data_IF_597345528077
#
_entry.id   IF_597345528077
#
_cell.length_a   1.000
_cell.length_b   1.000
_cell.length_c   1.000
_cell.angle_alpha   90.00
_cell.angle_beta   90.00
_cell.angle_gamma   90.00
#
_symmetry.space_group_name_H-M   'P 1'
#
loop_
_entity.id
_entity.type
_entity.pdbx_description
1 polymer ?
#
# COMPACT_ATOMS: atom_id res chain seq x y z
N UNK A 1 -4.23 -27.40 9.06
CA UNK A 1 -3.24 -26.60 9.65
C UNK A 1 -2.58 -25.85 8.31
N UNK A 2 -1.56 -26.54 7.87
CA UNK A 2 -0.76 -26.43 7.00
C UNK A 2 -1.13 -25.06 5.70
N UNK A 3 -2.51 -25.15 5.45
CA UNK A 3 -2.74 -24.34 4.31
C UNK A 3 -3.30 -22.81 5.20
N UNK A 4 -3.61 -22.79 6.21
CA UNK A 4 -3.75 -22.00 7.11
C UNK A 4 -2.15 -20.83 7.20
N UNK A 5 -0.92 -21.93 7.42
CA UNK A 5 0.45 -21.42 7.69
C UNK A 5 0.57 -20.79 6.33
N UNK A 6 0.05 -21.34 5.46
CA UNK A 6 0.90 -21.00 4.33
C UNK A 6 0.06 -19.32 3.35
N UNK A 7 -1.07 -19.71 4.33
CA UNK A 7 -1.84 -18.01 3.41
C UNK A 7 -1.55 -17.00 4.54
N UNK A 8 -1.24 -17.19 5.57
CA UNK A 8 0.06 -16.43 6.77
C UNK A 8 1.44 -15.89 5.91
N UNK A 9 2.00 -17.06 5.77
CA UNK A 9 3.27 -16.52 5.36
C UNK A 9 3.31 -15.96 4.02
N UNK A 10 2.00 -16.15 3.05
CA UNK A 10 1.37 -15.09 1.90
C UNK A 10 1.53 -13.83 2.00
N UNK A 11 0.95 -13.73 3.16
CA UNK A 11 0.03 -12.18 3.34
C UNK A 11 1.51 -11.63 4.23
N UNK A 12 2.59 -12.23 5.06
CA UNK A 12 3.47 -11.76 5.93
C UNK A 12 4.71 -11.02 4.54
N UNK A 13 4.80 -11.94 3.19
CA UNK A 13 5.79 -12.04 2.47
C UNK A 13 5.52 -11.11 1.46
N UNK A 14 3.63 -10.61 1.32
CA UNK A 14 3.44 -9.70 0.64
C UNK A 14 3.53 -8.31 1.06
N UNK A 15 2.86 -8.51 2.66
CA UNK A 15 3.43 -7.16 3.50
C UNK A 15 4.70 -7.08 3.58
N UNK A 16 5.70 -7.73 3.72
CA UNK A 16 7.03 -7.15 3.65
C UNK A 16 7.77 -6.56 2.15
N UNK A 17 7.08 -7.03 0.99
CA UNK A 17 7.45 -6.77 -0.60
C UNK A 17 7.07 -5.25 -0.43
N UNK A 18 5.46 -5.08 0.08
CA UNK A 18 4.99 -3.40 -0.11
C UNK A 18 5.78 -2.26 0.78
N UNK A 19 6.30 -2.72 1.97
CA UNK A 19 7.39 -1.86 2.89
C UNK A 19 8.23 -1.66 1.78
N UNK A 20 9.06 -2.79 1.72
CA UNK A 20 10.51 -2.42 0.49
C UNK A 20 10.67 -2.09 -0.95
N UNK A 21 9.10 -2.59 -1.74
CA UNK A 21 8.86 -1.30 -2.53
C UNK A 21 8.67 0.43 -2.23
N UNK A 22 7.55 0.51 -1.36
CA UNK A 22 7.69 2.11 -0.77
C UNK A 22 9.21 2.51 -0.60
N UNK A 23 9.81 1.88 0.57
CA UNK A 23 11.00 3.06 0.52
C UNK A 23 12.32 2.53 -0.15
N UNK A 24 12.33 1.50 -1.44
CA UNK A 24 12.91 1.80 -2.57
C UNK A 24 12.35 3.22 -3.45
N UNK A 25 11.03 3.04 -3.98
CA UNK A 25 10.76 4.47 -4.69
C UNK A 25 11.07 5.66 -4.18
N UNK A 26 10.85 5.36 -2.36
CA UNK A 26 10.96 6.76 -1.93
C UNK A 26 12.31 7.16 -1.95
N UNK A 27 13.34 6.60 -1.88
CA UNK A 27 14.97 6.49 -2.16
C UNK A 27 15.37 6.99 -3.29
N UNK A 28 14.39 6.54 -4.51
CA UNK A 28 14.71 6.96 -5.86
C UNK A 28 14.03 8.13 -6.11
N UNK A 29 13.03 8.60 -5.40
CA UNK A 29 11.96 9.89 -5.51
C UNK A 29 13.12 11.27 -5.18
N UNK A 30 13.70 10.27 -3.86
CA UNK A 30 14.81 11.30 -2.79
C UNK A 30 15.85 12.09 -3.97
N UNK A 31 16.05 11.18 -4.54
CA UNK A 31 17.77 10.66 -5.51
C UNK A 31 17.35 11.58 -7.08
N UNK A 32 16.11 11.59 -7.57
CA UNK A 32 16.00 12.18 -8.35
C UNK A 32 15.46 14.18 -8.19
N UNK A 33 14.99 14.29 -7.21
CA UNK A 33 14.50 15.74 -6.71
C UNK A 33 16.15 16.26 -5.68
N UNK A 34 17.26 15.14 -5.56
CA UNK A 34 18.46 15.96 -4.75
C UNK A 34 19.10 15.83 -6.39
N UNK A 35 19.14 15.11 -7.49
CA UNK A 35 20.16 15.01 -8.99
C UNK A 35 19.35 16.69 -9.70
N UNK A 36 18.22 17.38 -9.32
CA UNK A 36 18.07 18.72 -9.97
C UNK A 36 17.75 18.48 -11.35
N UNK A 37 18.18 17.77 -12.46
CA UNK A 37 17.98 18.03 -13.79
C UNK A 37 16.28 18.18 -14.25
N UNK A 38 15.96 18.64 -15.37
CA UNK A 38 14.71 18.78 -15.88
C UNK A 38 14.55 17.01 -15.57
N UNK A 39 15.25 16.39 -16.32
CA UNK A 39 14.85 14.91 -16.80
C UNK A 39 14.67 14.09 -15.59
N UNK A 40 15.31 14.11 -14.43
CA UNK A 40 15.16 13.49 -13.47
C UNK A 40 13.75 14.36 -12.33
N UNK A 41 13.76 15.44 -12.71
CA UNK A 41 12.09 16.29 -11.89
C UNK A 41 11.13 15.24 -13.07
N UNK A 42 11.05 15.52 -14.32
CA UNK A 42 9.96 14.77 -14.68
C UNK A 42 9.66 13.26 -14.84
N UNK A 43 10.98 12.64 -14.10
CA UNK A 43 10.42 11.28 -13.87
C UNK A 43 9.72 11.18 -12.60
N UNK A 44 10.02 12.30 -10.98
CA UNK A 44 9.01 11.50 -9.85
C UNK A 44 7.78 11.38 -10.70
N UNK A 45 6.96 12.33 -11.21
CA UNK A 45 5.63 11.91 -11.23
C UNK A 45 5.39 10.41 -11.38
N UNK A 46 6.42 10.30 -12.64
CA UNK A 46 6.20 8.36 -12.90
C UNK A 46 6.71 7.60 -12.26
N UNK A 47 7.77 7.80 -11.29
CA UNK A 47 7.86 6.71 -10.15
C UNK A 47 7.01 6.91 -9.29
N UNK A 48 6.23 8.01 -8.88
CA UNK A 48 5.41 7.99 -8.08
C UNK A 48 3.88 6.83 -8.11
N UNK A 49 3.52 7.31 -9.71
CA UNK A 49 2.21 6.48 -10.17
C UNK A 49 2.89 4.74 -10.41
N UNK A 50 4.35 4.43 -10.67
CA UNK A 50 4.55 3.24 -10.68
C UNK A 50 4.45 2.84 -9.20
N UNK A 51 5.25 3.54 -7.81
CA UNK A 51 4.82 3.28 -6.77
C UNK A 51 3.69 2.61 -6.25
N UNK A 52 2.56 3.70 -6.60
CA UNK A 52 1.12 3.10 -6.25
C UNK A 52 0.56 1.79 -6.92
N UNK A 53 0.77 1.62 -7.96
CA UNK A 53 0.11 0.80 -8.52
C UNK A 53 0.86 -1.01 -8.38
N UNK A 54 2.37 -0.59 -7.84
CA UNK A 54 2.90 -1.68 -7.33
C UNK A 54 2.30 -1.73 -6.15
N UNK A 55 2.25 -1.01 -5.43
CA UNK A 55 1.62 -0.85 -4.29
C UNK A 55 0.15 -1.48 -3.74
N UNK A 56 -0.52 -1.19 -4.91
CA UNK A 56 -1.85 -1.52 -5.25
C UNK A 56 -1.54 -3.02 -5.26
N UNK A 57 -0.95 -3.07 -5.97
CA UNK A 57 -0.94 -5.02 -6.47
C UNK A 57 -0.30 -5.76 -5.10
N UNK A 58 0.41 -5.21 -4.59
CA UNK A 58 1.00 -6.15 -3.21
C UNK A 58 -0.08 -6.13 -2.52
N UNK A 59 -0.56 -4.79 -2.24
CA UNK A 59 -2.11 -5.32 -1.20
C UNK A 59 -3.15 -5.81 -1.68
N UNK A 60 -3.31 -6.50 -2.65
CA UNK A 60 -4.18 -7.10 -3.24
C UNK A 60 -3.78 -8.39 -2.70
N UNK A 61 -2.81 -8.69 -2.85
CA UNK A 61 -2.63 -10.77 -2.18
C UNK A 61 -2.34 -10.61 -0.88
N UNK A 62 -2.04 -9.36 -0.28
CA UNK A 62 -2.37 -9.21 1.30
C UNK A 62 -3.84 -9.76 0.92
N UNK A 63 -4.87 -8.97 1.09
CA UNK A 63 -6.01 -8.94 0.74
C UNK A 63 -6.59 -10.40 0.18
N UNK A 64 -5.99 -10.80 -0.42
CA UNK A 64 -6.45 -12.97 -1.17
C UNK A 64 -5.81 -13.58 0.14
N UNK A 65 -5.16 -13.06 0.62
CA UNK A 65 -4.23 -14.10 1.31
C UNK A 65 -4.97 -14.12 2.67
N UNK A 66 -5.67 -12.60 3.47
CA UNK A 66 -6.48 -12.69 4.42
C UNK A 66 -7.62 -13.16 4.69
N UNK A 67 -8.44 -12.70 3.28
CA UNK A 67 -9.63 -13.10 2.90
C UNK A 67 -9.93 -15.49 2.79
N UNK A 68 -8.49 -16.02 2.14
CA UNK A 68 -8.24 -17.05 2.72
C UNK A 68 -8.18 -17.69 4.08
N UNK A 69 -7.33 -16.75 4.97
CA UNK A 69 -7.10 -17.64 6.27
C UNK A 69 -8.40 -17.19 7.21
N UNK A 70 -9.07 -16.54 6.81
CA UNK A 70 -10.67 -16.38 7.86
C UNK A 70 -11.19 -17.17 7.09
N UNK A 71 -11.57 -17.79 6.22
CA UNK A 71 -12.03 -18.70 5.41
C UNK A 71 -11.54 -20.07 6.32
N UNK A 72 -10.60 -20.39 6.12
CA UNK A 72 -10.07 -21.82 6.85
C UNK A 72 -10.55 -21.95 8.61
N UNK A 73 -9.57 -20.30 8.71
CA UNK A 73 -10.12 -20.12 10.58
C UNK A 73 -11.53 -20.01 10.54
N UNK A 74 -12.45 -19.89 10.03
CA UNK A 74 -13.52 -20.02 10.52
C UNK A 74 -14.35 -21.99 10.58
N UNK A 75 -13.71 -22.46 9.76
CA UNK A 75 -13.71 -24.12 8.89
C UNK A 75 -12.81 -24.64 10.44
N UNK A 76 -11.73 -24.14 10.86
CA UNK A 76 -11.03 -24.79 11.98
C UNK A 76 -11.96 -24.72 13.71
N UNK A 77 -12.45 -23.36 13.42
CA UNK A 77 -12.80 -22.89 14.61
C UNK A 77 -14.37 -23.44 15.03
N UNK A 78 -15.21 -23.75 14.08
CA UNK A 78 -16.17 -24.83 13.99
C UNK A 78 -15.90 -26.40 14.01
N UNK A 79 -15.13 -26.93 13.11
CA UNK A 79 -14.46 -28.12 13.88
C UNK A 79 -14.12 -28.69 15.15
N UNK A 80 -13.93 -27.58 15.52
CA UNK A 80 -13.19 -27.92 16.48
C UNK A 80 -14.10 -27.32 18.42
N UNK A 81 -15.22 -27.26 17.71
CA UNK A 81 -15.87 -26.30 18.80
C UNK A 81 -15.45 -25.17 19.66
N UNK A 82 -14.61 -24.12 19.36
CA UNK A 82 -13.69 -23.58 20.01
C UNK A 82 -13.42 -22.22 19.19
N UNK A 83 -13.99 -21.30 19.36
CA UNK A 83 -13.29 -20.19 19.29
C UNK A 83 -11.82 -19.71 19.26
N UNK A 84 -10.70 -20.18 19.11
CA UNK A 84 -9.36 -20.07 20.02
C UNK A 84 -8.93 -19.48 18.45
N UNK A 85 -9.22 -19.28 17.34
CA UNK A 85 -8.23 -18.68 16.42
C UNK A 85 -8.83 -17.35 16.23
N UNK A 86 -8.18 -16.40 16.61
CA UNK A 86 -9.02 -14.94 16.38
C UNK A 86 -7.88 -13.95 15.06
N UNK A 87 -7.02 -14.73 14.75
CA UNK A 87 -6.24 -13.61 14.09
C UNK A 87 -6.64 -13.04 13.07
N UNK A 88 -8.22 -13.51 12.38
CA UNK A 88 -8.30 -12.56 11.38
C UNK A 88 -9.18 -11.20 11.55
N UNK A 89 -10.03 -12.18 12.72
CA UNK A 89 -10.28 -10.47 13.69
C UNK A 89 -10.00 -9.60 14.28
N UNK A 90 -8.58 -10.02 14.93
CA UNK A 90 -7.80 -8.81 14.51
C UNK A 90 -7.05 -7.95 13.83
N UNK A 91 -6.84 -9.02 12.67
CA UNK A 91 -6.83 -8.16 11.18
C UNK A 91 -7.95 -7.55 10.85
N UNK A 92 -8.98 -7.59 10.71
CA UNK A 92 -9.71 -6.62 10.71
C UNK A 92 -10.11 -5.13 11.55
N UNK A 93 -9.63 -5.16 13.08
CA UNK A 93 -9.49 -4.67 13.78
C UNK A 93 -8.55 -3.20 13.40
N UNK A 94 -6.89 -4.10 12.81
CA UNK A 94 -5.97 -3.41 12.57
C UNK A 94 -5.88 -2.66 11.06
N UNK A 95 -5.77 -3.45 10.10
CA UNK A 95 -6.52 -3.55 8.81
C UNK A 95 -7.34 -2.76 8.54
N UNK A 96 -8.69 -3.29 7.89
CA UNK A 96 -10.29 -2.99 7.43
C UNK A 96 -10.87 -4.52 7.21
N UNK A 97 -12.32 -4.37 7.89
CA UNK A 97 -12.89 -4.89 7.66
C UNK A 97 -12.86 -5.88 5.99
N UNK A 98 -12.43 -7.28 5.74
CA UNK A 98 -12.47 -7.27 4.41
C UNK A 98 -13.61 -6.98 3.32
N UNK A 99 -14.85 -6.93 3.63
CA UNK A 99 -15.91 -6.92 3.09
C UNK A 99 -16.16 -5.39 3.13
N UNK A 100 -15.20 -4.64 3.60
CA UNK A 100 -16.05 -2.88 3.85
C UNK A 100 -15.31 -2.34 2.71
N UNK A 101 -16.36 -1.22 1.92
CA UNK A 101 -16.40 -0.88 0.67
C UNK A 101 -14.62 0.14 1.20
N UNK A 102 -13.60 -0.24 0.16
CA UNK A 102 -11.93 0.82 0.40
C UNK A 102 -11.74 1.12 -1.04
N UNK A 103 -10.78 2.32 -1.05
CA UNK A 103 -10.27 2.63 -1.93
C UNK A 103 -8.86 2.63 -1.57
N UNK A 104 -7.77 1.58 -2.38
CA UNK A 104 -7.23 0.94 -1.86
C UNK A 104 -6.61 0.41 -0.40
N UNK A 105 -6.29 0.85 0.35
CA UNK A 105 -6.13 0.73 2.00
C UNK A 105 -7.05 1.77 2.85
N UNK A 106 -8.01 2.76 2.04
CA UNK A 106 -8.42 3.40 2.93
C UNK A 106 -9.90 3.21 2.77
N UNK A 107 -10.81 3.22 3.99
CA UNK A 107 -12.08 3.27 4.46
C UNK A 107 -12.56 4.25 5.45
N UNK A 108 -13.46 4.74 3.71
CA UNK A 108 -13.77 6.17 4.58
C UNK A 108 -14.55 6.62 6.18
N UNK A 109 -15.67 5.55 6.19
CA UNK A 109 -16.46 4.91 7.33
C UNK A 109 -15.40 4.97 8.94
N UNK A 110 -14.28 4.65 8.76
CA UNK A 110 -12.91 4.49 10.04
C UNK A 110 -11.83 4.94 9.57
N UNK A 111 -11.54 6.16 9.12
CA UNK A 111 -10.36 6.86 8.89
C UNK A 111 -9.03 6.99 9.83
N UNK A 112 -9.35 6.76 11.10
CA UNK A 112 -8.20 6.65 11.79
C UNK A 112 -7.66 5.55 12.27
N UNK A 113 -8.46 4.07 11.46
CA UNK A 113 -7.81 2.84 11.89
C UNK A 113 -5.70 3.32 10.97
N UNK A 114 -5.58 2.23 11.52
CA UNK A 114 -4.13 2.32 11.21
C UNK A 114 -3.88 2.58 9.89
N UNK A 115 -4.20 1.24 9.17
CA UNK A 115 -4.26 1.18 7.52
C UNK A 115 -5.02 2.34 6.98
N UNK A 116 -6.03 2.79 7.32
CA UNK A 116 -6.43 3.87 6.75
C UNK A 116 -5.98 5.02 6.72
N UNK A 117 -4.90 5.17 8.24
CA UNK A 117 -4.38 7.05 7.92
C UNK A 117 -3.20 6.70 7.42
N UNK A 118 -2.30 5.36 7.57
CA UNK A 118 -1.15 5.09 6.59
C UNK A 118 -1.34 5.34 5.38
N UNK A 119 -2.41 5.18 5.11
CA UNK A 119 -2.76 4.74 3.29
C UNK A 119 -2.55 6.35 2.79
N UNK A 120 -3.45 7.47 3.86
CA UNK A 120 -3.70 9.07 3.73
C UNK A 120 -2.15 9.26 3.67
N UNK A 121 -1.41 8.85 4.56
CA UNK A 121 -0.03 9.52 4.76
C UNK A 121 0.54 9.12 3.73
N UNK A 122 1.04 7.57 2.91
CA UNK A 122 1.12 7.86 2.03
C UNK A 122 1.27 8.35 0.56
N UNK A 123 -0.14 8.38 0.42
CA UNK A 123 -0.86 9.36 -0.70
C UNK A 123 -0.88 10.91 -0.57
N UNK A 124 -0.26 11.28 0.30
CA UNK A 124 -0.35 12.91 0.99
C UNK A 124 1.05 13.04 0.70
N UNK A 125 2.18 12.26 1.21
CA UNK A 125 3.54 12.12 1.14
C UNK A 125 4.02 12.24 -0.73
N UNK A 126 3.06 11.38 -1.38
CA UNK A 126 3.78 11.01 -2.76
C UNK A 126 2.91 12.31 -3.43
N UNK A 127 1.98 12.68 -3.52
CA UNK A 127 1.67 13.65 -4.36
C UNK A 127 2.17 14.72 -4.07
N UNK A 128 2.84 15.51 -2.40
CA UNK A 128 3.45 16.70 -2.10
C UNK A 128 4.62 16.16 -3.09
N UNK A 129 5.66 15.23 -2.50
CA UNK A 129 6.96 14.56 -3.74
C UNK A 129 6.26 15.20 -5.29
N UNK A 130 5.18 14.36 -5.89
CA UNK A 130 4.79 14.84 -7.45
C UNK A 130 5.11 16.26 -7.35
N UNK A 131 3.90 17.07 -6.99
CA UNK A 131 3.54 18.47 -7.30
C UNK A 131 4.75 19.16 -6.96
N UNK A 132 5.85 19.04 -5.78
CA UNK A 132 6.90 20.02 -5.65
C UNK A 132 7.81 19.50 -6.58
N UNK A 133 8.12 18.28 -7.42
CA UNK A 133 8.64 18.14 -8.59
C UNK A 133 8.52 18.79 -9.54
N UNK A 134 7.10 18.65 -9.89
CA UNK A 134 6.58 19.37 -11.36
C UNK A 134 6.70 21.29 -10.99
N UNK A 135 6.39 21.79 -9.79
CA UNK A 135 6.61 23.05 -9.17
C UNK A 135 8.28 23.28 -9.65
N UNK A 136 9.20 22.69 -9.21
CA UNK A 136 10.51 22.91 -9.77
C UNK A 136 10.65 22.78 -11.49
N UNK A 137 10.27 21.93 -11.86
CA UNK A 137 10.42 21.64 -13.25
C UNK A 137 9.72 22.70 -14.19
N UNK A 138 8.71 23.11 -13.56
CA UNK A 138 7.86 24.72 -14.16
C UNK A 138 8.49 25.61 -15.03
N UNK A 139 9.94 26.11 -13.96
CA UNK A 139 10.20 27.11 -14.20
C UNK A 139 11.29 26.87 -15.51
N UNK A 140 12.48 25.45 -15.63
CA UNK A 140 12.85 25.07 -16.14
C UNK A 140 12.73 24.39 -17.77
N UNK A 141 11.40 24.29 -17.91
CA UNK A 141 9.92 23.85 -19.16
C UNK A 141 10.75 24.88 -20.59
N UNK A 142 10.89 26.45 -20.31
CA UNK A 142 10.92 27.56 -21.08
C UNK A 142 9.36 27.49 -21.52
N UNK A 143 9.19 28.96 -21.85
CA UNK A 143 8.66 29.31 -22.80
C UNK A 143 8.50 28.19 -23.89
N UNK A 144 7.21 27.31 -24.37
CA UNK A 144 6.94 26.47 -25.34
C UNK A 144 6.86 27.29 -26.49
N UNK A 145 8.14 27.42 -27.50
CA UNK A 145 8.13 28.13 -28.47
C UNK A 145 6.93 28.46 -29.39
N UNK A 146 6.54 29.68 -29.32
CA UNK A 146 5.62 30.05 -30.56
C UNK A 146 6.08 29.83 -32.05
#
# INVERSE_FOLDING_TARGET
>A
MEQLRRMREMQYAYHKKFFHGLYFFLVLVIGCLLWDSPVSLALVPLLVITAGTQSCFYLHFVDFARLHARFVEGRLNKALDKSSLVGSEIEDLYFYPIDAPKIGGFVPSTPLRFFSFFTLHWVTLWLGLAAFALWRLFPMMGECGK
#
